data_IF_141346684868
#
_entry.id   IF_141346684868
#
_cell.length_a   1.000
_cell.length_b   1.000
_cell.length_c   1.000
_cell.angle_alpha   90.00
_cell.angle_beta   90.00
_cell.angle_gamma   90.00
#
_symmetry.space_group_name_H-M   'P 1'
#
loop_
_entity.id
_entity.type
_entity.pdbx_description
1 polymer ?
#
# COMPACT_ATOMS: atom_id res chain seq x y z
N UNK A 1 -31.25 -5.37 -20.69
CA UNK A 1 -30.12 -6.29 -20.45
C UNK A 1 -28.96 -5.80 -20.17
N UNK A 2 -27.95 -6.23 -19.29
CA UNK A 2 -26.97 -5.43 -18.48
C UNK A 2 -25.68 -5.53 -19.88
N UNK A 3 -25.36 -4.25 -20.29
CA UNK A 3 -24.62 -4.97 -21.57
C UNK A 3 -23.06 -4.38 -20.87
N UNK A 4 -22.93 -5.51 -19.79
CA UNK A 4 -21.36 -5.49 -18.98
C UNK A 4 -20.58 -6.80 -19.58
N UNK A 5 -19.41 -6.72 -20.31
CA UNK A 5 -19.27 -8.30 -20.84
C UNK A 5 -19.04 -9.26 -18.94
N UNK A 6 -18.90 -10.37 -20.06
CA UNK A 6 -18.42 -11.73 -18.99
C UNK A 6 -16.56 -11.45 -18.18
N UNK A 7 -16.83 -11.49 -16.44
CA UNK A 7 -15.85 -11.30 -16.10
C UNK A 7 -15.01 -10.03 -15.42
N UNK A 8 -16.29 -9.17 -15.80
CA UNK A 8 -16.32 -7.74 -15.69
C UNK A 8 -16.62 -8.07 -13.89
N UNK A 9 -16.13 -7.16 -13.52
CA UNK A 9 -16.30 -7.22 -11.42
C UNK A 9 -17.84 -6.39 -11.17
N UNK A 10 -18.65 -6.47 -10.84
CA UNK A 10 -19.83 -6.03 -10.29
C UNK A 10 -20.61 -5.96 -9.09
N UNK A 11 -21.18 -5.02 -8.32
CA UNK A 11 -21.97 -5.74 -7.62
C UNK A 11 -23.38 -5.49 -8.04
N UNK A 12 -24.32 -6.75 -7.51
CA UNK A 12 -25.81 -6.56 -7.89
C UNK A 12 -26.56 -6.55 -6.10
N UNK A 13 -27.47 -5.54 -6.46
CA UNK A 13 -28.29 -5.04 -5.32
C UNK A 13 -29.51 -6.16 -5.43
N UNK A 14 -29.75 -7.23 -5.06
CA UNK A 14 -30.56 -7.64 -5.35
C UNK A 14 -31.85 -8.21 -4.28
N UNK A 15 -33.04 -8.89 -4.65
CA UNK A 15 -33.58 -9.29 -3.60
C UNK A 15 -33.31 -10.91 -2.53
N UNK A 16 -34.14 -10.67 -1.67
CA UNK A 16 -33.72 -12.09 -1.34
C UNK A 16 -34.87 -12.87 -1.42
N UNK A 17 -35.01 -14.52 -1.17
CA UNK A 17 -36.18 -14.82 -1.23
C UNK A 17 -37.28 -14.68 -0.25
N UNK A 18 -38.48 -14.41 -0.86
CA UNK A 18 -39.53 -13.66 -0.06
C UNK A 18 -39.57 -11.99 0.18
N UNK A 19 -38.88 -11.50 -0.80
CA UNK A 19 -38.74 -9.81 -1.47
C UNK A 19 -38.68 -8.82 -0.55
N UNK A 20 -38.69 -9.23 0.90
CA UNK A 20 -38.93 -8.04 1.97
C UNK A 20 -37.76 -7.70 2.12
N UNK A 21 -36.82 -8.44 1.98
CA UNK A 21 -35.00 -7.75 2.21
C UNK A 21 -34.23 -7.83 0.76
N UNK A 22 -33.51 -6.81 0.78
CA UNK A 22 -32.29 -6.48 -0.19
C UNK A 22 -30.81 -6.63 0.54
N UNK A 23 -29.91 -7.64 -0.63
CA UNK A 23 -28.74 -7.66 -0.32
C UNK A 23 -27.92 -7.34 -1.57
N UNK A 24 -26.75 -7.17 -1.28
CA UNK A 24 -25.21 -6.98 -2.04
C UNK A 24 -24.79 -8.09 -2.34
N UNK A 25 -24.43 -8.62 -3.31
CA UNK A 25 -23.56 -9.87 -4.38
C UNK A 25 -22.54 -8.96 -5.23
N UNK A 26 -21.36 -8.92 -4.47
CA UNK A 26 -19.94 -8.59 -5.14
C UNK A 26 -18.90 -9.91 -5.76
N UNK A 27 -18.45 -9.64 -7.10
CA UNK A 27 -18.00 -10.48 -7.65
C UNK A 27 -17.90 -10.29 -9.20
N UNK A 28 -17.30 -11.41 -10.19
CA UNK A 28 -17.30 -11.03 -11.30
C UNK A 28 -18.66 -11.60 -11.93
N UNK A 29 -19.25 -11.15 -12.94
CA UNK A 29 -20.65 -11.48 -13.65
C UNK A 29 -19.75 -12.42 -14.68
N UNK A 30 -20.66 -13.97 -14.08
CA UNK A 30 -20.21 -15.08 -14.89
C UNK A 30 -20.68 -15.53 -15.74
N UNK A 31 -21.99 -15.67 -16.00
CA UNK A 31 -23.39 -15.73 -16.87
C UNK A 31 -24.49 -14.63 -16.89
N UNK A 32 -25.10 -14.01 -18.36
CA UNK A 32 -25.97 -13.31 -17.99
C UNK A 32 -27.44 -14.19 -18.94
N UNK A 33 -28.37 -14.37 -18.57
CA UNK A 33 -29.68 -14.69 -19.53
C UNK A 33 -30.77 -14.13 -19.74
N UNK A 34 -31.92 -14.17 -20.30
CA UNK A 34 -33.13 -13.82 -20.38
C UNK A 34 -33.67 -13.64 -19.30
N UNK A 35 -33.67 -14.70 -18.03
CA UNK A 35 -33.84 -14.30 -16.86
C UNK A 35 -33.72 -14.29 -15.38
N UNK A 36 -32.07 -14.57 -16.04
CA UNK A 36 -31.21 -14.69 -14.37
C UNK A 36 -29.64 -13.81 -15.04
N UNK A 37 -29.18 -13.63 -14.13
CA UNK A 37 -27.37 -12.94 -14.14
C UNK A 37 -27.05 -13.57 -12.89
N UNK A 38 -26.10 -14.15 -12.95
CA UNK A 38 -24.73 -14.95 -12.46
C UNK A 38 -23.31 -14.21 -11.75
N UNK A 39 -23.15 -13.96 -10.56
CA UNK A 39 -21.71 -13.62 -10.31
C UNK A 39 -21.19 -14.75 -9.41
N UNK A 40 -19.84 -14.74 -9.86
CA UNK A 40 -19.35 -15.27 -9.00
C UNK A 40 -18.60 -14.85 -7.69
N UNK A 41 -19.17 -15.06 -6.79
CA UNK A 41 -18.54 -14.19 -5.89
C UNK A 41 -17.32 -14.96 -4.54
N UNK A 42 -16.52 -14.13 -3.93
CA UNK A 42 -15.77 -15.20 -3.03
C UNK A 42 -16.08 -15.98 -2.33
N UNK A 43 -17.49 -15.89 -2.03
CA UNK A 43 -18.13 -17.13 -0.88
C UNK A 43 -19.07 -18.20 -1.67
N UNK A 44 -18.59 -18.39 -3.35
CA UNK A 44 -19.11 -19.09 -4.34
C UNK A 44 -19.89 -18.09 -5.48
N UNK A 45 -20.29 -19.11 -6.67
CA UNK A 45 -21.34 -18.50 -7.52
C UNK A 45 -22.93 -18.03 -6.97
N UNK A 46 -23.47 -16.81 -7.36
CA UNK A 46 -24.72 -16.49 -6.69
C UNK A 46 -25.38 -16.29 -8.25
N UNK A 47 -26.69 -16.85 -8.30
CA UNK A 47 -27.76 -16.82 -9.54
C UNK A 47 -28.81 -15.90 -8.62
N UNK A 48 -29.14 -15.04 -9.99
CA UNK A 48 -30.36 -13.98 -9.28
C UNK A 48 -31.34 -13.73 -10.27
N UNK A 49 -32.41 -13.79 -10.24
CA UNK A 49 -33.49 -13.85 -11.24
C UNK A 49 -33.42 -12.29 -11.77
N UNK A 50 -33.30 -11.45 -12.98
CA UNK A 50 -33.72 -10.25 -13.37
C UNK A 50 -34.58 -9.51 -12.46
N UNK A 51 -36.01 -10.27 -12.34
CA UNK A 51 -36.94 -9.78 -11.57
C UNK A 51 -36.65 -9.14 -10.31
N UNK A 52 -35.77 -9.66 -9.49
CA UNK A 52 -35.09 -9.21 -7.94
C UNK A 52 -34.41 -8.73 -8.11
N UNK A 53 -33.15 -8.53 -9.27
CA UNK A 53 -32.39 -7.08 -9.19
C UNK A 53 -32.74 -5.71 -9.74
N UNK A 54 -32.65 -5.20 -7.82
CA UNK A 54 -32.88 -3.58 -7.77
C UNK A 54 -31.77 -2.83 -8.68
N UNK A 55 -30.56 -3.06 -8.60
CA UNK A 55 -29.56 -2.22 -8.95
C UNK A 55 -28.04 -3.40 -9.64
N UNK A 56 -27.36 -2.99 -10.42
CA UNK A 56 -26.17 -3.24 -11.38
C UNK A 56 -25.09 -2.19 -11.20
N UNK A 57 -23.99 -2.29 -10.98
CA UNK A 57 -22.89 -1.43 -11.13
C UNK A 57 -21.47 -2.13 -11.41
N UNK A 58 -21.11 -1.83 -12.21
CA UNK A 58 -19.62 -1.81 -12.50
C UNK A 58 -18.85 -1.15 -11.28
N UNK A 59 -17.62 -2.18 -11.03
CA UNK A 59 -17.15 -2.24 -9.71
C UNK A 59 -15.83 -2.12 -10.24
N UNK A 60 -15.10 -0.64 -9.96
CA UNK A 60 -13.42 -0.63 -10.13
C UNK A 60 -12.51 -2.50 -9.58
N UNK A 61 -11.53 -2.54 -10.57
CA UNK A 61 -10.82 -3.92 -9.76
C UNK A 61 -10.10 -2.95 -8.28
N UNK A 62 -9.53 -4.00 -7.77
CA UNK A 62 -9.45 -3.60 -6.23
C UNK A 62 -8.01 -3.04 -6.57
N UNK A 63 -8.04 -1.83 -6.20
CA UNK A 63 -6.16 -1.00 -6.24
C UNK A 63 -5.05 -2.01 -5.97
N UNK A 64 -4.26 -1.57 -6.30
CA UNK A 64 -2.88 -2.85 -6.16
C UNK A 64 -2.74 -2.48 -4.57
N UNK A 65 -2.10 -3.32 -3.67
CA UNK A 65 -1.70 -3.28 -2.62
C UNK A 65 -0.60 -2.08 -2.20
N UNK A 66 -0.22 -1.45 -3.63
CA UNK A 66 0.82 -0.62 -3.52
C UNK A 66 -0.27 0.94 -3.43
N UNK A 67 -1.33 0.94 -3.86
CA UNK A 67 -1.90 2.15 -3.33
C UNK A 67 -2.46 2.23 -1.87
N UNK A 68 -2.20 0.98 -1.16
CA UNK A 68 -2.36 1.13 0.53
C UNK A 68 -1.41 1.89 0.56
N UNK A 69 -0.36 1.66 0.18
CA UNK A 69 1.29 2.25 0.86
C UNK A 69 1.08 3.76 0.35
N UNK A 70 1.01 4.02 -0.71
CA UNK A 70 0.99 4.93 -1.67
C UNK A 70 0.19 5.98 -0.40
N UNK A 71 -0.99 5.98 0.16
CA UNK A 71 -2.09 6.44 0.98
C UNK A 71 -1.52 6.55 2.18
N UNK A 72 -0.97 5.34 3.00
CA UNK A 72 -0.31 5.41 4.02
C UNK A 72 1.03 6.66 3.89
N UNK A 73 1.87 6.49 3.76
CA UNK A 73 2.83 7.17 3.21
C UNK A 73 2.37 9.17 2.86
N UNK A 74 1.47 9.00 2.27
CA UNK A 74 0.78 9.99 2.15
C UNK A 74 -0.10 10.82 3.18
N UNK A 75 -0.14 10.27 4.36
CA UNK A 75 -0.38 10.99 5.60
C UNK A 75 0.67 11.15 6.48
N UNK A 76 1.70 10.97 6.02
CA UNK A 76 2.97 11.01 6.86
C UNK A 76 3.53 12.46 6.65
N UNK A 77 3.91 12.84 7.63
CA UNK A 77 5.16 13.72 7.90
C UNK A 77 6.29 13.75 7.21
N UNK A 78 6.69 12.77 7.27
CA UNK A 78 7.93 12.09 6.84
C UNK A 78 8.11 10.41 6.59
N UNK A 79 7.84 10.03 5.27
CA UNK A 79 7.57 9.32 5.13
C UNK A 79 8.67 8.47 5.19
N UNK A 80 8.96 6.95 5.94
CA UNK A 80 10.41 6.33 5.26
C UNK A 80 10.47 4.92 4.77
N UNK A 81 10.96 4.30 3.99
CA UNK A 81 11.32 3.26 3.66
C UNK A 81 12.47 2.33 3.66
N UNK A 82 12.38 1.30 3.77
CA UNK A 82 13.80 0.46 3.52
C UNK A 82 13.97 0.40 2.14
N UNK A 83 15.01 0.91 1.59
CA UNK A 83 16.31 1.00 0.34
C UNK A 83 15.52 -0.46 -0.04
N UNK A 84 15.64 -1.50 -0.01
CA UNK A 84 14.80 -2.64 -0.77
C UNK A 84 13.84 -2.45 -1.46
N UNK A 85 13.14 -2.06 -0.30
CA UNK A 85 11.23 -2.06 -0.96
C UNK A 85 11.01 -0.53 -1.65
N UNK A 86 12.20 0.06 -2.01
CA UNK A 86 12.37 1.53 -2.51
C UNK A 86 12.69 1.04 -4.20
N UNK A 87 13.48 0.07 -4.48
CA UNK A 87 14.38 -0.67 -5.38
C UNK A 87 13.31 -0.80 -6.65
N UNK A 88 12.25 -1.64 -6.43
CA UNK A 88 11.32 -1.82 -7.41
C UNK A 88 10.57 -1.02 -8.15
N UNK A 89 10.68 -1.06 -9.48
CA UNK A 89 9.71 -0.13 -10.42
C UNK A 89 8.51 0.61 -9.42
N UNK A 90 7.44 0.21 -9.28
CA UNK A 90 6.39 0.89 -8.45
C UNK A 90 6.83 1.69 -7.62
N UNK A 91 7.76 1.13 -6.22
CA UNK A 91 8.38 2.00 -5.66
C UNK A 91 9.24 3.05 -6.02
N UNK A 92 9.70 2.91 -6.90
CA UNK A 92 10.47 3.95 -7.15
C UNK A 92 9.80 5.13 -7.97
N UNK A 93 8.75 4.53 -8.72
CA UNK A 93 8.12 5.98 -9.06
C UNK A 93 6.54 6.15 -7.91
N UNK A 94 6.23 5.56 -6.97
CA UNK A 94 6.04 5.81 -5.83
C UNK A 94 6.62 7.09 -5.16
N UNK A 95 8.19 7.08 -5.06
CA UNK A 95 8.57 8.00 -3.96
C UNK A 95 9.14 8.58 -4.99
N UNK A 96 9.15 8.27 -5.92
CA UNK A 96 9.19 10.23 -7.01
C UNK A 96 8.22 10.69 -7.07
N UNK A 97 6.86 10.09 -7.14
CA UNK A 97 5.63 10.99 -6.63
C UNK A 97 5.40 11.59 -5.30
N UNK A 98 6.00 10.88 -4.05
CA UNK A 98 5.79 11.47 -3.22
C UNK A 98 7.10 12.95 -2.85
N UNK A 99 8.18 12.61 -3.01
CA UNK A 99 9.50 13.90 -3.38
C UNK A 99 8.56 14.81 -4.14
N UNK A 100 7.76 14.93 -5.32
CA UNK A 100 7.31 16.36 -6.19
C UNK A 100 6.42 16.11 -5.59
N UNK A 101 5.56 15.53 -4.74
CA UNK A 101 4.49 16.65 -3.88
C UNK A 101 5.25 17.14 -2.51
N UNK A 102 6.11 17.56 -2.30
CA UNK A 102 6.82 17.96 -1.32
C UNK A 102 7.28 17.37 -0.30
N UNK A 103 7.03 15.90 -0.17
CA UNK A 103 6.57 14.74 1.09
C UNK A 103 7.73 14.59 1.54
N UNK A 104 8.80 14.55 2.87
CA UNK A 104 10.09 14.44 3.49
C UNK A 104 10.20 12.78 3.16
N UNK A 105 10.84 12.31 2.41
CA UNK A 105 11.49 10.94 2.16
C UNK A 105 12.42 10.35 2.04
N UNK A 106 12.77 9.32 3.34
CA UNK A 106 13.90 9.03 3.77
C UNK A 106 14.04 7.51 3.53
N UNK A 107 15.15 6.82 3.03
CA UNK A 107 15.02 5.54 2.68
C UNK A 107 16.46 5.38 3.83
N UNK A 108 15.77 4.19 4.67
CA UNK A 108 16.79 3.09 5.33
C UNK A 108 17.49 2.16 4.49
N UNK A 109 18.84 2.18 5.05
CA UNK A 109 19.58 0.97 4.34
C UNK A 109 20.81 0.47 5.65
N UNK A 110 20.09 -1.14 6.20
CA UNK A 110 20.67 -1.75 6.72
C UNK A 110 21.88 -1.75 6.17
N UNK A 111 22.51 -1.92 5.27
CA UNK A 111 23.29 -2.51 4.21
C UNK A 111 24.97 -1.56 4.11
N UNK A 112 26.12 -2.38 3.75
CA UNK A 112 26.92 -1.23 3.50
C UNK A 112 26.67 -0.82 1.90
N UNK A 113 25.59 -1.19 0.95
CA UNK A 113 25.26 -1.44 -0.10
C UNK A 113 24.46 -0.25 -0.89
N UNK A 114 24.12 1.06 -0.01
CA UNK A 114 23.37 2.09 -0.42
C UNK A 114 23.70 2.12 -2.10
N UNK A 115 24.91 2.96 -2.15
CA UNK A 115 25.19 3.59 -3.13
C UNK A 115 25.73 2.60 -4.56
N UNK A 116 26.12 1.69 -4.56
CA UNK A 116 26.14 0.29 -5.34
C UNK A 116 24.92 -0.29 -6.07
N UNK A 117 23.56 -0.20 -4.92
CA UNK A 117 22.25 -0.76 -5.36
C UNK A 117 21.76 0.97 -6.32
N UNK A 118 22.21 1.72 -5.83
CA UNK A 118 21.32 3.16 -6.30
C UNK A 118 22.16 3.43 -7.61
N UNK A 119 23.19 3.10 -7.99
CA UNK A 119 23.91 3.10 -9.07
C UNK A 119 22.90 2.12 -10.06
N UNK A 120 22.85 1.03 -9.44
CA UNK A 120 22.83 -0.40 -10.27
C UNK A 120 21.52 -0.21 -10.89
N UNK A 121 20.21 0.82 -10.43
CA UNK A 121 19.42 1.55 -10.47
C UNK A 121 19.25 2.80 -11.50
N UNK A 122 20.08 3.64 -11.41
CA UNK A 122 20.11 4.99 -12.25
C UNK A 122 19.30 5.83 -11.01
N UNK A 123 19.64 5.58 -9.74
CA UNK A 123 19.15 6.29 -8.85
C UNK A 123 19.96 6.95 -7.83
N UNK A 124 21.36 7.10 -8.69
CA UNK A 124 22.08 7.88 -7.61
C UNK A 124 21.46 9.70 -7.06
N UNK A 125 20.97 10.47 -7.77
CA UNK A 125 20.31 11.51 -7.55
C UNK A 125 19.35 11.44 -6.05
N UNK A 126 18.88 10.12 -5.52
CA UNK A 126 18.42 9.95 -4.05
C UNK A 126 19.36 9.77 -3.07
N UNK A 127 20.53 9.46 -3.52
CA UNK A 127 21.64 9.85 -2.22
C UNK A 127 21.16 9.96 -0.89
N UNK A 128 20.99 11.23 -1.54
CA UNK A 128 20.65 12.45 0.10
C UNK A 128 19.59 11.82 0.79
N UNK A 129 18.81 11.15 0.27
CA UNK A 129 17.24 10.57 0.80
C UNK A 129 18.31 9.26 2.26
N UNK A 130 19.14 8.69 1.76
CA UNK A 130 19.69 7.56 2.37
C UNK A 130 20.35 8.26 3.78
N UNK A 131 19.66 7.19 4.79
CA UNK A 131 20.32 6.70 5.98
C UNK A 131 20.48 5.35 6.15
N UNK A 132 21.94 5.05 5.90
CA UNK A 132 22.75 4.04 6.24
C UNK A 132 23.29 3.52 7.61
N UNK A 133 22.87 2.32 7.73
CA UNK A 133 23.38 1.78 9.35
C UNK A 133 24.88 2.24 9.88
N UNK A 134 25.49 2.36 8.93
CA UNK A 134 27.21 3.31 9.66
C UNK A 134 26.67 4.71 10.09
N UNK A 135 26.06 5.00 9.74
CA UNK A 135 25.80 6.65 9.99
C UNK A 135 24.66 6.65 11.39
N UNK A 136 24.15 5.84 11.57
CA UNK A 136 23.17 5.42 12.69
C UNK A 136 23.84 5.02 14.11
N UNK A 137 25.03 4.70 13.88
CA UNK A 137 25.38 3.77 14.88
C UNK A 137 24.88 2.56 15.78
N UNK A 138 23.95 2.14 15.39
CA UNK A 138 23.05 0.73 15.61
C UNK A 138 22.33 0.41 14.46
N UNK A 139 22.29 -0.56 14.41
CA UNK A 139 21.49 -1.70 13.57
C UNK A 139 20.02 -1.08 13.65
N UNK A 140 18.62 -1.15 13.11
CA UNK A 140 17.58 -1.59 13.24
C UNK A 140 17.80 -3.03 12.82
N UNK A 141 17.05 -3.68 13.58
CA UNK A 141 15.55 -3.45 13.96
C UNK A 141 15.85 -3.08 15.99
N UNK A 142 16.85 -2.41 16.62
CA UNK A 142 17.42 -1.67 17.78
C UNK A 142 16.55 -0.99 18.13
N UNK A 143 16.05 -0.63 19.63
CA UNK A 143 15.83 0.49 20.12
C UNK A 143 16.33 1.95 19.88
N UNK A 144 17.78 1.59 20.07
CA UNK A 144 18.86 2.98 19.69
C UNK A 144 19.00 2.98 18.32
N UNK A 145 18.88 2.14 17.41
CA UNK A 145 18.58 2.40 15.99
C UNK A 145 17.83 3.49 15.18
N UNK A 146 16.52 3.05 15.66
CA UNK A 146 15.23 4.21 14.94
C UNK A 146 15.84 5.38 16.28
N UNK A 147 16.06 5.51 17.61
CA UNK A 147 16.45 6.70 17.89
C UNK A 147 17.63 7.13 17.36
N UNK A 148 18.57 7.14 16.45
CA UNK A 148 19.73 7.47 16.32
C UNK A 148 18.81 7.72 14.24
N UNK A 149 17.86 6.90 13.88
CA UNK A 149 17.84 7.36 12.76
C UNK A 149 17.07 8.36 12.26
N UNK A 150 15.51 8.79 13.77
CA UNK A 150 14.78 9.70 14.23
C UNK A 150 15.39 10.77 14.39
N UNK A 151 17.00 11.09 15.35
CA UNK A 151 17.82 12.13 15.53
C UNK A 151 18.20 12.64 14.25
N UNK A 152 18.64 11.79 13.17
CA UNK A 152 19.35 11.95 11.88
C UNK A 152 18.15 12.64 10.97
N UNK A 153 16.44 12.11 11.54
CA UNK A 153 15.51 12.82 10.62
C UNK A 153 15.16 14.06 10.99
N UNK A 154 15.36 14.33 11.92
CA UNK A 154 15.26 15.84 12.62
C UNK A 154 16.19 16.98 12.43
N UNK A 155 17.55 16.92 12.21
CA UNK A 155 18.86 17.40 11.74
C UNK A 155 18.73 17.50 10.33
N UNK A 156 18.26 16.71 9.52
CA UNK A 156 17.64 16.97 7.94
C UNK A 156 17.02 17.45 8.08
N UNK A 157 15.86 17.65 8.64
CA UNK A 157 14.57 18.70 8.42
C UNK A 157 14.75 20.05 9.13
N UNK A 158 15.86 20.15 10.10
CA UNK A 158 16.04 21.12 10.85
C UNK A 158 14.92 22.19 11.80
N UNK A 159 14.29 20.57 11.96
CA UNK A 159 12.97 20.83 13.11
C UNK A 159 13.19 19.74 14.02
N UNK A 160 12.21 19.24 15.28
CA UNK A 160 11.70 18.41 16.06
C UNK A 160 10.47 18.18 15.04
N UNK A 161 11.19 16.70 15.19
CA UNK A 161 9.65 15.67 14.67
C UNK A 161 8.61 14.44 15.35
N UNK A 162 7.49 14.83 15.94
CA UNK A 162 6.66 13.68 16.61
C UNK A 162 7.05 12.23 16.21
N UNK A 163 6.96 11.25 17.01
CA UNK A 163 7.31 10.05 16.67
C UNK A 163 6.20 9.23 15.89
N UNK A 164 4.96 9.76 16.23
CA UNK A 164 3.84 9.43 15.82
C UNK A 164 3.64 10.44 13.98
N UNK A 165 4.60 11.27 13.55
CA UNK A 165 4.87 12.08 12.45
C UNK A 165 5.40 10.94 11.22
N UNK A 166 6.04 10.04 11.82
CA UNK A 166 7.04 8.97 11.01
C UNK A 166 6.16 7.89 10.41
N UNK A 167 5.93 7.78 9.54
CA UNK A 167 5.59 6.90 8.47
C UNK A 167 6.33 5.53 8.07
N UNK A 168 6.87 4.57 8.23
CA UNK A 168 7.66 3.80 7.88
C UNK A 168 7.17 2.50 7.14
N UNK A 169 7.51 1.68 5.95
CA UNK A 169 6.98 0.94 5.06
C UNK A 169 8.46 -0.05 5.20
N UNK A 170 7.99 -1.34 5.48
CA UNK A 170 9.34 -2.56 5.28
C UNK A 170 8.52 -4.07 4.74
N UNK A 171 9.18 -4.55 3.82
CA UNK A 171 8.54 -6.22 4.03
C UNK A 171 8.81 -6.98 4.78
N UNK A 172 9.96 -6.50 5.82
CA UNK A 172 10.36 -7.45 7.28
C UNK A 172 9.54 -7.33 8.46
N UNK A 173 8.87 -8.35 9.45
CA UNK A 173 6.97 -7.92 9.96
C UNK A 173 8.18 -7.50 11.32
N UNK A 174 9.58 -7.59 11.29
CA UNK A 174 10.30 -7.64 12.65
C UNK A 174 10.31 -6.01 12.61
N UNK A 175 10.59 -5.28 11.39
CA UNK A 175 11.52 -4.37 11.16
C UNK A 175 9.63 -3.42 11.35
N UNK A 176 9.18 -3.62 10.90
CA UNK A 176 7.65 -2.65 11.32
C UNK A 176 7.49 -3.28 13.07
N UNK A 177 7.48 -4.10 13.28
CA UNK A 177 6.66 -4.17 15.04
C UNK A 177 7.70 -2.86 15.85
N UNK A 178 8.90 -3.44 15.41
CA UNK A 178 10.15 -2.51 16.25
C UNK A 178 10.40 -1.10 16.31
N UNK A 179 9.66 -1.01 15.14
CA UNK A 179 9.08 0.77 14.47
C UNK A 179 7.71 1.14 15.18
N UNK A 180 6.68 0.52 15.48
CA UNK A 180 5.56 0.16 16.15
C UNK A 180 6.35 0.74 17.51
N UNK A 181 6.86 0.05 18.43
CA UNK A 181 7.06 -0.14 19.21
C UNK A 181 8.06 1.10 19.79
N UNK A 182 8.59 1.64 18.88
CA UNK A 182 9.79 2.93 19.10
C UNK A 182 8.83 4.17 19.15
N UNK A 183 7.33 3.86 18.51
CA UNK A 183 6.15 5.14 18.44
C UNK A 183 6.04 5.59 17.39
N UNK A 184 6.67 5.29 15.74
CA UNK A 184 6.59 5.37 14.53
C UNK A 184 5.13 4.32 14.37
N UNK A 185 4.32 5.31 12.95
CA UNK A 185 3.59 4.63 11.95
C UNK A 185 4.08 3.17 11.24
N UNK A 186 3.93 2.32 11.22
CA UNK A 186 4.06 1.13 10.45
C UNK A 186 3.61 0.44 9.85
N UNK A 187 3.44 0.14 8.53
CA UNK A 187 3.04 -0.81 8.17
C UNK A 187 3.92 -2.31 7.00
N UNK A 188 3.66 -3.45 7.67
CA UNK A 188 4.25 -4.33 5.98
C UNK A 188 3.93 -3.74 4.73
N UNK A 189 5.13 -4.01 3.74
CA UNK A 189 4.71 -3.72 2.04
C UNK A 189 5.48 -4.77 1.31
N UNK A 190 5.27 -5.84 0.63
CA UNK A 190 5.91 -6.31 0.09
C UNK A 190 5.51 -5.93 -1.50
N UNK A 191 6.26 -4.95 -2.17
CA UNK A 191 5.86 -4.44 -3.31
C UNK A 191 5.83 -6.16 -4.63
N UNK A 192 4.87 -6.14 -5.53
CA UNK A 192 4.77 -6.61 -6.07
C UNK A 192 6.07 -7.64 -7.12
N UNK A 193 6.12 -8.22 -6.85
CA UNK A 193 6.98 -9.26 -7.67
C UNK A 193 7.11 -8.95 -9.11
#
# INVERSE_FOLDING_TARGET
MIGVPLGTRVVLRHLLPGGEQATDSLGELAATDSTSVTVRTRRGPVTVDLADVLLAKVVPPTPPRAWRVAAFLRRAHVAVLSLDCALTEPSVRLVGELIGEGLAVVLLDDSDRASELLRDHGLERWAPLVLAAPALGALTPSPEGYAAAHQEIERRLGRRVGTAEVHLTDARLEIVDAARVFGWQARVFTPPS
#
